data_IF_343754139777
#
_entry.id   IF_343754139777
#
_cell.length_a   1.000
_cell.length_b   1.000
_cell.length_c   1.000
_cell.angle_alpha   90.00
_cell.angle_beta   90.00
_cell.angle_gamma   90.00
#
_symmetry.space_group_name_H-M   'P 1'
#
loop_
_entity.id
_entity.type
_entity.pdbx_description
1 polymer ?
2 water ?
#
# COMPACT_ATOMS: atom_id res chain seq x y z
N UNK A 1 21.08 -26.51 12.35
CA UNK A 1 20.62 -25.82 11.11
C UNK A 1 20.30 -26.81 9.98
N UNK A 2 19.02 -27.02 9.72
CA UNK A 2 18.62 -27.93 8.66
C UNK A 2 17.56 -27.28 7.78
N UNK A 3 17.63 -27.54 6.47
CA UNK A 3 16.65 -27.02 5.54
C UNK A 3 15.51 -28.01 5.66
N UNK A 4 14.28 -27.53 5.67
CA UNK A 4 13.14 -28.43 5.77
C UNK A 4 11.84 -27.75 5.37
N UNK A 5 10.75 -28.53 5.36
CA UNK A 5 9.44 -27.99 5.05
C UNK A 5 8.90 -27.47 6.38
N UNK A 6 8.04 -26.46 6.34
CA UNK A 6 7.48 -25.88 7.55
C UNK A 6 5.97 -26.04 7.54
N UNK A 7 5.37 -26.10 8.73
CA UNK A 7 3.92 -26.18 8.83
C UNK A 7 3.44 -24.75 8.64
N UNK A 8 2.18 -24.57 8.30
CA UNK A 8 1.64 -23.23 8.08
C UNK A 8 1.77 -22.38 9.35
N UNK A 9 1.57 -23.01 10.51
CA UNK A 9 1.66 -22.30 11.78
C UNK A 9 3.08 -21.78 12.01
N UNK A 10 4.07 -22.64 11.82
CA UNK A 10 5.45 -22.23 12.01
C UNK A 10 5.80 -21.10 11.05
N UNK A 11 5.38 -21.27 9.79
CA UNK A 11 5.65 -20.30 8.75
C UNK A 11 5.10 -18.93 9.10
N UNK A 12 3.81 -18.88 9.41
CA UNK A 12 3.15 -17.62 9.77
C UNK A 12 3.75 -16.93 10.97
N UNK A 13 4.06 -17.70 12.01
CA UNK A 13 4.63 -17.13 13.24
C UNK A 13 5.98 -16.50 12.96
N UNK A 14 6.81 -17.19 12.18
CA UNK A 14 8.13 -16.64 11.88
C UNK A 14 8.07 -15.39 11.02
N UNK A 15 7.34 -15.47 9.90
CA UNK A 15 7.28 -14.30 9.03
C UNK A 15 6.66 -13.06 9.69
N UNK A 16 5.69 -13.26 10.60
CA UNK A 16 5.06 -12.13 11.29
C UNK A 16 6.06 -11.41 12.20
N UNK A 17 7.12 -12.10 12.61
CA UNK A 17 8.09 -11.50 13.51
C UNK A 17 9.31 -10.88 12.83
N UNK A 18 9.37 -10.97 11.50
CA UNK A 18 10.54 -10.48 10.79
C UNK A 18 10.32 -9.23 9.93
N UNK A 19 11.37 -8.40 9.80
CA UNK A 19 11.27 -7.19 8.98
C UNK A 19 11.35 -7.66 7.53
N UNK A 20 10.80 -6.87 6.62
CA UNK A 20 10.81 -7.22 5.21
C UNK A 20 10.24 -8.61 4.91
N UNK A 21 9.10 -8.90 5.51
CA UNK A 21 8.38 -10.13 5.23
C UNK A 21 7.19 -9.58 4.45
N UNK A 22 7.18 -9.82 3.14
CA UNK A 22 6.12 -9.31 2.25
C UNK A 22 4.76 -9.93 2.55
N UNK A 23 3.68 -9.25 2.14
CA UNK A 23 2.34 -9.76 2.40
C UNK A 23 2.08 -11.08 1.68
N UNK A 24 2.94 -11.41 0.70
CA UNK A 24 2.82 -12.68 -0.02
C UNK A 24 3.49 -13.83 0.76
N UNK A 25 4.24 -13.49 1.80
CA UNK A 25 4.91 -14.50 2.64
C UNK A 25 4.06 -14.69 3.89
N UNK A 26 2.79 -15.05 3.69
CA UNK A 26 1.84 -15.22 4.78
C UNK A 26 0.99 -16.48 4.60
N UNK A 27 0.32 -16.87 5.68
CA UNK A 27 -0.54 -18.06 5.65
C UNK A 27 -1.72 -17.79 4.71
N UNK A 28 -2.24 -16.57 4.76
CA UNK A 28 -3.36 -16.21 3.90
C UNK A 28 -2.98 -16.33 2.42
N UNK A 29 -1.76 -15.95 2.06
CA UNK A 29 -1.37 -16.05 0.65
C UNK A 29 -1.16 -17.53 0.30
N UNK A 30 -0.67 -18.30 1.26
CA UNK A 30 -0.45 -19.74 1.09
C UNK A 30 -1.78 -20.41 0.76
N UNK A 31 -2.80 -20.09 1.55
CA UNK A 31 -4.13 -20.66 1.36
C UNK A 31 -4.73 -20.18 0.06
N UNK A 32 -4.45 -18.94 -0.31
CA UNK A 32 -4.96 -18.39 -1.56
C UNK A 32 -4.41 -19.18 -2.74
N UNK A 33 -3.08 -19.32 -2.81
CA UNK A 33 -2.46 -20.05 -3.89
C UNK A 33 -2.95 -21.50 -3.96
N UNK A 34 -3.10 -22.14 -2.81
CA UNK A 34 -3.58 -23.51 -2.77
C UNK A 34 -4.99 -23.55 -3.35
N UNK A 35 -5.81 -22.59 -2.95
CA UNK A 35 -7.19 -22.50 -3.43
C UNK A 35 -7.23 -22.29 -4.94
N UNK A 36 -6.27 -21.53 -5.47
CA UNK A 36 -6.25 -21.29 -6.91
C UNK A 36 -5.61 -22.45 -7.65
N UNK A 37 -5.30 -23.53 -6.93
CA UNK A 37 -4.71 -24.70 -7.58
C UNK A 37 -3.22 -24.73 -7.84
N UNK A 38 -2.46 -23.82 -7.25
CA UNK A 38 -1.02 -23.84 -7.46
C UNK A 38 -0.35 -24.88 -6.59
N UNK A 39 0.72 -25.47 -7.09
CA UNK A 39 1.50 -26.39 -6.30
C UNK A 39 2.21 -25.40 -5.36
N UNK A 40 2.02 -25.57 -4.05
CA UNK A 40 2.62 -24.63 -3.10
C UNK A 40 3.47 -25.30 -2.04
N UNK A 41 4.66 -24.73 -1.81
CA UNK A 41 5.61 -25.26 -0.83
C UNK A 41 5.96 -24.23 0.24
N UNK A 42 6.13 -24.73 1.46
CA UNK A 42 6.55 -23.90 2.59
C UNK A 42 7.86 -24.51 3.06
N UNK A 43 8.96 -23.82 2.78
CA UNK A 43 10.28 -24.30 3.16
C UNK A 43 10.94 -23.32 4.11
N UNK A 44 12.01 -23.76 4.77
CA UNK A 44 12.71 -22.89 5.69
C UNK A 44 13.90 -23.59 6.33
N UNK A 45 14.47 -22.95 7.32
CA UNK A 45 15.60 -23.51 8.05
C UNK A 45 15.27 -23.44 9.52
N UNK A 46 15.62 -24.50 10.25
CA UNK A 46 15.41 -24.53 11.68
C UNK A 46 16.77 -24.74 12.31
N UNK A 47 16.97 -24.20 13.50
CA UNK A 47 18.24 -24.36 14.18
C UNK A 47 18.15 -25.56 15.13
N UNK A 48 19.14 -25.68 16.02
CA UNK A 48 19.20 -26.78 16.98
C UNK A 48 18.00 -26.83 17.94
N UNK A 49 17.46 -25.66 18.25
CA UNK A 49 16.32 -25.59 19.17
C UNK A 49 14.99 -25.71 18.45
N UNK A 50 15.01 -26.24 17.23
CA UNK A 50 13.79 -26.38 16.45
C UNK A 50 13.15 -25.02 16.20
N UNK A 51 13.96 -23.98 16.24
CA UNK A 51 13.48 -22.61 15.99
C UNK A 51 13.61 -22.25 14.50
N UNK A 52 12.54 -21.72 13.90
CA UNK A 52 12.63 -21.31 12.49
C UNK A 52 13.51 -20.06 12.39
N UNK A 53 14.51 -20.10 11.51
CA UNK A 53 15.37 -18.94 11.32
C UNK A 53 15.39 -18.47 9.86
N UNK A 54 14.51 -19.03 9.04
CA UNK A 54 14.39 -18.64 7.62
C UNK A 54 13.17 -19.35 7.06
N UNK A 55 12.47 -18.68 6.14
CA UNK A 55 11.28 -19.28 5.55
C UNK A 55 10.99 -18.72 4.17
N UNK A 56 10.23 -19.48 3.39
CA UNK A 56 9.84 -19.01 2.07
C UNK A 56 8.69 -19.80 1.54
N UNK A 57 7.70 -19.08 1.04
CA UNK A 57 6.55 -19.69 0.41
C UNK A 57 6.95 -19.75 -1.05
N UNK A 58 6.85 -20.93 -1.65
CA UNK A 58 7.21 -21.13 -3.05
C UNK A 58 5.99 -21.65 -3.78
N UNK A 59 5.84 -21.24 -5.05
CA UNK A 59 4.76 -21.74 -5.87
C UNK A 59 5.42 -22.34 -7.10
N UNK A 60 4.81 -23.38 -7.65
CA UNK A 60 5.38 -24.04 -8.82
C UNK A 60 4.29 -24.22 -9.87
N UNK A 61 4.67 -24.03 -11.11
CA UNK A 61 3.77 -24.16 -12.26
C UNK A 61 4.44 -25.07 -13.31
N UNK A 62 3.67 -25.99 -13.91
CA UNK A 62 4.25 -26.88 -14.93
C UNK A 62 4.71 -26.16 -16.18
N UNK A 63 5.91 -26.49 -16.66
CA UNK A 63 6.46 -25.91 -17.87
C UNK A 63 7.25 -26.99 -18.61
N UNK A 64 7.29 -26.87 -19.93
CA UNK A 64 8.01 -27.82 -20.76
C UNK A 64 7.68 -29.31 -20.47
N UNK A 65 6.38 -29.58 -20.36
CA UNK A 65 5.85 -30.93 -20.17
C UNK A 65 6.00 -31.61 -18.82
N UNK A 66 7.25 -31.86 -18.40
CA UNK A 66 7.48 -32.56 -17.15
C UNK A 66 8.19 -31.72 -16.10
N UNK A 67 8.56 -30.50 -16.42
CA UNK A 67 9.26 -29.65 -15.47
C UNK A 67 8.38 -28.64 -14.75
N UNK A 68 9.01 -27.83 -13.90
CA UNK A 68 8.27 -26.82 -13.16
C UNK A 68 9.03 -25.52 -13.01
N UNK A 69 8.28 -24.43 -13.05
CA UNK A 69 8.81 -23.10 -12.87
C UNK A 69 8.56 -22.79 -11.39
N UNK A 70 9.63 -22.62 -10.61
CA UNK A 70 9.50 -22.29 -9.19
C UNK A 70 9.72 -20.79 -8.98
N UNK A 71 8.83 -20.18 -8.18
CA UNK A 71 8.87 -18.75 -7.87
C UNK A 71 8.87 -18.52 -6.34
N UNK A 72 9.76 -17.66 -5.85
CA UNK A 72 9.87 -17.42 -4.40
C UNK A 72 8.87 -16.42 -3.78
N UNK A 73 7.98 -15.85 -4.61
CA UNK A 73 6.97 -14.94 -4.10
C UNK A 73 7.46 -13.83 -3.15
N UNK A 74 8.45 -13.06 -3.57
CA UNK A 74 9.01 -11.96 -2.75
C UNK A 74 9.76 -12.45 -1.52
N UNK A 75 9.99 -13.75 -1.43
CA UNK A 75 10.73 -14.30 -0.31
C UNK A 75 12.13 -14.61 -0.78
N UNK A 76 12.96 -15.27 0.04
CA UNK A 76 12.68 -15.73 1.41
C UNK A 76 12.77 -14.67 2.49
N UNK A 77 12.24 -15.00 3.67
CA UNK A 77 12.31 -14.12 4.82
C UNK A 77 13.45 -14.75 5.61
N UNK A 78 14.51 -13.97 5.83
CA UNK A 78 15.68 -14.49 6.51
C UNK A 78 16.53 -13.28 6.94
N UNK A 79 17.42 -13.48 7.91
CA UNK A 79 18.30 -12.40 8.35
C UNK A 79 19.37 -12.21 7.28
N UNK A 80 19.22 -11.17 6.47
CA UNK A 80 20.18 -10.93 5.39
C UNK A 80 21.52 -10.36 5.80
N UNK A 81 21.72 -10.11 7.10
CA UNK A 81 23.02 -9.64 7.58
C UNK A 81 23.95 -10.85 7.72
N UNK A 82 23.34 -12.02 7.92
CA UNK A 82 24.07 -13.28 8.09
C UNK A 82 24.37 -13.90 6.73
N UNK A 83 25.53 -13.56 6.17
CA UNK A 83 25.91 -14.07 4.87
C UNK A 83 26.06 -15.59 4.78
N UNK A 84 26.52 -16.23 5.85
CA UNK A 84 26.66 -17.67 5.83
C UNK A 84 25.28 -18.33 5.81
N UNK A 85 24.35 -17.77 6.57
CA UNK A 85 23.00 -18.32 6.61
C UNK A 85 22.34 -18.10 5.24
N UNK A 86 22.53 -16.92 4.66
CA UNK A 86 21.94 -16.65 3.35
C UNK A 86 22.48 -17.63 2.31
N UNK A 87 23.77 -17.91 2.37
CA UNK A 87 24.42 -18.84 1.45
C UNK A 87 23.82 -20.24 1.59
N UNK A 88 23.74 -20.72 2.82
CA UNK A 88 23.17 -22.03 3.11
C UNK A 88 21.75 -22.15 2.58
N UNK A 89 20.94 -21.12 2.82
CA UNK A 89 19.56 -21.17 2.36
C UNK A 89 19.40 -21.29 0.86
N UNK A 90 20.10 -20.45 0.10
CA UNK A 90 19.95 -20.49 -1.34
C UNK A 90 20.54 -21.73 -1.99
N UNK A 91 21.55 -22.31 -1.35
CA UNK A 91 22.18 -23.52 -1.86
C UNK A 91 21.21 -24.68 -1.60
N UNK A 92 20.62 -24.71 -0.40
CA UNK A 92 19.68 -25.78 -0.09
C UNK A 92 18.37 -25.63 -0.86
N UNK A 93 18.00 -24.40 -1.20
CA UNK A 93 16.77 -24.17 -1.95
C UNK A 93 16.94 -24.77 -3.36
N UNK A 94 18.15 -24.61 -3.89
CA UNK A 94 18.47 -25.15 -5.21
C UNK A 94 18.33 -26.67 -5.17
N UNK A 95 18.92 -27.30 -4.16
CA UNK A 95 18.85 -28.76 -4.01
C UNK A 95 17.40 -29.19 -3.85
N UNK A 96 16.65 -28.40 -3.08
CA UNK A 96 15.25 -28.69 -2.85
C UNK A 96 14.44 -28.68 -4.14
N UNK A 97 14.56 -27.61 -4.94
CA UNK A 97 13.77 -27.59 -6.16
C UNK A 97 14.21 -28.64 -7.17
N UNK A 98 15.46 -29.10 -7.08
CA UNK A 98 15.95 -30.13 -8.01
C UNK A 98 15.28 -31.46 -7.70
N UNK A 99 14.68 -31.56 -6.51
CA UNK A 99 13.98 -32.77 -6.12
C UNK A 99 12.57 -32.73 -6.69
N UNK A 100 12.16 -31.57 -7.19
CA UNK A 100 10.81 -31.44 -7.71
C UNK A 100 10.72 -31.06 -9.18
N UNK A 101 11.68 -31.57 -9.96
CA UNK A 101 11.72 -31.37 -11.41
C UNK A 101 11.66 -29.90 -11.83
N UNK A 102 12.40 -29.07 -11.12
CA UNK A 102 12.43 -27.66 -11.45
C UNK A 102 13.22 -27.44 -12.73
N UNK A 103 12.70 -26.57 -13.59
CA UNK A 103 13.39 -26.22 -14.83
C UNK A 103 14.24 -24.98 -14.53
N UNK A 104 13.65 -24.03 -13.82
CA UNK A 104 14.36 -22.82 -13.40
C UNK A 104 13.70 -22.22 -12.18
N UNK A 105 14.53 -21.65 -11.30
CA UNK A 105 14.09 -21.06 -10.05
C UNK A 105 14.22 -19.54 -10.13
N UNK A 106 13.10 -18.86 -9.87
CA UNK A 106 13.01 -17.41 -9.94
C UNK A 106 12.82 -16.80 -8.54
N UNK A 107 13.75 -15.96 -8.11
CA UNK A 107 13.64 -15.30 -6.81
C UNK A 107 13.62 -13.78 -6.94
N UNK A 108 12.83 -13.13 -6.08
CA UNK A 108 12.73 -11.67 -6.08
C UNK A 108 12.62 -11.23 -4.61
N UNK A 109 13.71 -11.39 -3.85
CA UNK A 109 13.77 -11.04 -2.43
C UNK A 109 13.41 -9.59 -2.12
N UNK A 110 12.67 -9.43 -1.04
CA UNK A 110 12.21 -8.13 -0.55
C UNK A 110 13.43 -7.61 0.22
N UNK A 111 14.45 -7.24 -0.54
CA UNK A 111 15.73 -6.79 0.01
C UNK A 111 16.16 -5.45 -0.58
N UNK A 112 16.25 -4.40 0.25
CA UNK A 112 16.65 -3.08 -0.25
C UNK A 112 18.03 -3.11 -0.89
N UNK A 113 18.20 -2.26 -1.90
CA UNK A 113 19.45 -2.11 -2.63
C UNK A 113 19.94 -0.68 -2.41
N UNK A 114 19.11 0.29 -2.81
CA UNK A 114 19.43 1.71 -2.69
C UNK A 114 18.21 2.50 -2.19
N UNK A 115 18.48 3.69 -1.64
CA UNK A 115 17.44 4.61 -1.17
C UNK A 115 17.56 5.84 -2.06
N UNK A 116 16.42 6.39 -2.47
CA UNK A 116 16.42 7.57 -3.33
C UNK A 116 15.35 8.55 -2.85
N UNK A 117 15.36 9.77 -3.39
CA UNK A 117 14.28 10.71 -3.06
C UNK A 117 13.34 10.63 -4.26
N UNK A 118 12.22 11.32 -4.22
CA UNK A 118 11.28 11.25 -5.32
C UNK A 118 11.65 12.04 -6.56
N UNK A 119 12.89 12.54 -6.60
CA UNK A 119 13.38 13.28 -7.75
C UNK A 119 14.33 12.33 -8.50
N UNK A 120 14.45 11.11 -8.00
CA UNK A 120 15.32 10.14 -8.65
C UNK A 120 16.78 10.20 -8.28
N UNK A 121 17.11 10.93 -7.22
CA UNK A 121 18.51 11.03 -6.77
C UNK A 121 18.81 10.01 -5.68
N UNK A 122 19.89 9.27 -5.84
CA UNK A 122 20.27 8.29 -4.84
C UNK A 122 20.65 8.99 -3.54
N UNK A 123 20.03 8.59 -2.43
CA UNK A 123 20.34 9.21 -1.14
C UNK A 123 21.21 8.31 -0.28
N UNK A 124 21.27 7.02 -0.61
CA UNK A 124 22.10 6.11 0.16
C UNK A 124 22.10 4.68 -0.38
N UNK A 125 23.09 3.90 0.02
CA UNK A 125 23.21 2.50 -0.37
C UNK A 125 22.71 1.69 0.84
N UNK A 126 21.92 0.64 0.60
CA UNK A 126 21.37 -0.15 1.71
C UNK A 126 22.40 -1.08 2.37
N UNK A 127 23.55 -1.23 1.73
CA UNK A 127 24.62 -2.08 2.27
C UNK A 127 24.48 -3.55 1.96
N UNK A 128 23.73 -3.90 0.91
CA UNK A 128 23.51 -5.29 0.54
C UNK A 128 24.10 -5.66 -0.81
N UNK A 129 24.98 -4.81 -1.33
CA UNK A 129 25.63 -5.05 -2.62
C UNK A 129 26.28 -6.44 -2.73
N UNK A 130 26.80 -6.96 -1.62
CA UNK A 130 27.44 -8.28 -1.61
C UNK A 130 26.49 -9.37 -2.11
N UNK A 131 25.20 -9.13 -1.96
CA UNK A 131 24.20 -10.09 -2.38
C UNK A 131 24.31 -10.46 -3.86
N UNK A 132 24.52 -9.46 -4.72
CA UNK A 132 24.62 -9.75 -6.15
C UNK A 132 25.71 -10.77 -6.47
N UNK A 133 26.89 -10.59 -5.89
CA UNK A 133 28.00 -11.50 -6.13
C UNK A 133 27.71 -12.90 -5.59
N UNK A 134 27.15 -12.97 -4.40
CA UNK A 134 26.82 -14.26 -3.82
C UNK A 134 25.81 -15.02 -4.69
N UNK A 135 24.76 -14.34 -5.17
CA UNK A 135 23.77 -15.01 -6.00
C UNK A 135 24.45 -15.50 -7.29
N UNK A 136 25.27 -14.65 -7.88
CA UNK A 136 25.98 -14.99 -9.10
C UNK A 136 26.83 -16.27 -8.86
N UNK A 137 27.59 -16.29 -7.76
CA UNK A 137 28.41 -17.45 -7.45
C UNK A 137 27.58 -18.72 -7.31
N UNK A 138 26.32 -18.58 -6.91
CA UNK A 138 25.44 -19.73 -6.75
C UNK A 138 24.60 -20.04 -7.99
N UNK A 139 24.88 -19.36 -9.11
CA UNK A 139 24.14 -19.62 -10.32
C UNK A 139 22.85 -18.83 -10.50
N UNK A 140 22.55 -17.97 -9.53
CA UNK A 140 21.35 -17.14 -9.63
C UNK A 140 21.72 -15.89 -10.42
N UNK A 141 21.31 -15.85 -11.69
CA UNK A 141 21.61 -14.74 -12.59
C UNK A 141 20.63 -13.57 -12.47
N UNK A 142 21.16 -12.41 -12.12
CA UNK A 142 20.37 -11.19 -11.97
C UNK A 142 19.80 -10.78 -13.33
N UNK A 143 18.52 -10.41 -13.39
CA UNK A 143 17.94 -10.02 -14.67
C UNK A 143 18.24 -8.56 -15.03
N UNK A 144 18.76 -7.78 -14.09
CA UNK A 144 19.09 -6.40 -14.42
C UNK A 144 18.32 -5.34 -13.65
N UNK A 145 18.74 -4.09 -13.79
CA UNK A 145 18.08 -3.01 -13.07
C UNK A 145 16.93 -2.45 -13.87
N UNK A 146 15.87 -3.26 -13.98
CA UNK A 146 14.71 -2.86 -14.74
C UNK A 146 13.89 -1.78 -14.04
N UNK A 147 13.19 -1.00 -14.84
CA UNK A 147 12.33 0.09 -14.37
C UNK A 147 11.02 0.04 -15.14
N UNK A 148 10.00 0.70 -14.61
CA UNK A 148 8.71 0.70 -15.28
C UNK A 148 7.97 -0.52 -14.80
N UNK A 149 6.68 -0.63 -15.12
CA UNK A 149 5.89 -1.77 -14.70
C UNK A 149 5.94 -2.89 -15.73
N UNK A 150 6.59 -3.99 -15.34
CA UNK A 150 6.73 -5.16 -16.20
C UNK A 150 5.51 -6.06 -16.07
N UNK A 151 5.19 -6.83 -17.11
CA UNK A 151 4.02 -7.72 -17.04
C UNK A 151 4.22 -8.84 -16.03
N UNK A 152 5.45 -9.31 -15.90
CA UNK A 152 5.76 -10.41 -14.99
C UNK A 152 6.48 -10.02 -13.72
N UNK A 153 7.62 -9.34 -13.87
CA UNK A 153 8.42 -8.94 -12.72
C UNK A 153 7.76 -7.92 -11.81
N UNK A 154 7.91 -8.12 -10.50
CA UNK A 154 7.37 -7.19 -9.52
C UNK A 154 8.10 -5.85 -9.68
N UNK A 155 7.42 -4.75 -9.39
CA UNK A 155 8.02 -3.43 -9.49
C UNK A 155 9.15 -3.35 -8.45
N UNK A 156 10.31 -2.88 -8.89
CA UNK A 156 11.50 -2.78 -8.03
C UNK A 156 11.59 -1.54 -7.15
N UNK A 157 10.64 -0.61 -7.27
CA UNK A 157 10.69 0.60 -6.47
C UNK A 157 9.41 0.86 -5.66
N UNK A 158 9.59 1.23 -4.39
CA UNK A 158 8.47 1.55 -3.50
C UNK A 158 8.67 2.96 -2.92
N UNK A 159 7.56 3.64 -2.66
CA UNK A 159 7.57 4.96 -2.02
C UNK A 159 7.12 4.59 -0.60
N UNK A 160 8.01 4.78 0.36
CA UNK A 160 7.73 4.35 1.73
C UNK A 160 7.83 5.44 2.79
N UNK A 161 6.81 5.52 3.65
CA UNK A 161 6.76 6.50 4.73
C UNK A 161 7.08 5.83 6.06
N UNK A 162 8.17 6.28 6.68
CA UNK A 162 8.60 5.72 7.95
C UNK A 162 7.81 6.33 9.10
N UNK A 163 7.18 5.48 9.91
CA UNK A 163 6.37 5.98 11.02
C UNK A 163 7.01 5.73 12.39
N UNK A 164 8.17 5.08 12.40
CA UNK A 164 8.84 4.77 13.66
C UNK A 164 9.04 6.04 14.51
N UNK A 165 8.56 5.98 15.75
CA UNK A 165 8.67 7.07 16.71
C UNK A 165 8.00 8.38 16.30
N UNK A 166 6.96 8.27 15.48
CA UNK A 166 6.23 9.46 15.05
C UNK A 166 4.77 9.38 15.41
N UNK A 167 4.17 10.54 15.64
CA UNK A 167 2.75 10.63 15.95
C UNK A 167 2.09 11.21 14.71
N UNK A 168 0.76 11.22 14.72
CA UNK A 168 0.00 11.75 13.60
C UNK A 168 0.36 13.22 13.35
N UNK A 169 0.60 13.97 14.44
CA UNK A 169 0.95 15.39 14.30
C UNK A 169 2.30 15.54 13.60
N UNK A 170 3.23 14.64 13.90
CA UNK A 170 4.54 14.66 13.25
C UNK A 170 4.36 14.41 11.75
N UNK A 171 3.49 13.46 11.43
CA UNK A 171 3.27 13.10 10.03
C UNK A 171 2.68 14.27 9.26
N UNK A 172 1.67 14.91 9.82
CA UNK A 172 1.05 16.05 9.17
C UNK A 172 2.07 17.19 9.04
N UNK A 173 2.88 17.39 10.08
CA UNK A 173 3.85 18.47 10.03
C UNK A 173 4.89 18.28 8.94
N UNK A 174 5.21 17.03 8.62
CA UNK A 174 6.22 16.75 7.60
C UNK A 174 5.66 16.70 6.17
N UNK A 175 4.35 16.83 6.02
CA UNK A 175 3.73 16.83 4.69
C UNK A 175 4.06 18.17 4.04
N UNK A 176 3.99 18.26 2.72
CA UNK A 176 4.23 19.53 2.07
C UNK A 176 2.93 20.35 2.17
N UNK A 177 2.99 21.63 1.83
CA UNK A 177 1.80 22.48 1.94
C UNK A 177 0.51 21.94 1.37
N UNK A 178 0.56 21.43 0.15
CA UNK A 178 -0.63 20.90 -0.50
C UNK A 178 -1.22 19.68 0.23
N UNK A 179 -0.38 18.72 0.63
CA UNK A 179 -0.91 17.55 1.34
C UNK A 179 -1.47 17.90 2.72
N UNK A 180 -0.76 18.75 3.44
CA UNK A 180 -1.21 19.18 4.76
C UNK A 180 -2.58 19.88 4.64
N UNK A 181 -2.69 20.81 3.70
CA UNK A 181 -3.93 21.54 3.51
C UNK A 181 -5.10 20.62 3.20
N UNK A 182 -4.91 19.72 2.25
CA UNK A 182 -5.97 18.78 1.85
C UNK A 182 -6.32 17.80 2.96
N UNK A 183 -5.31 17.38 3.74
CA UNK A 183 -5.55 16.45 4.84
C UNK A 183 -6.38 17.17 5.92
N UNK A 184 -6.01 18.41 6.25
CA UNK A 184 -6.77 19.16 7.24
C UNK A 184 -8.19 19.34 6.70
N UNK A 185 -8.32 19.58 5.39
CA UNK A 185 -9.64 19.76 4.79
C UNK A 185 -10.60 18.59 5.03
N UNK A 186 -10.19 17.37 4.69
CA UNK A 186 -11.09 16.25 4.87
C UNK A 186 -11.42 15.95 6.32
N UNK A 187 -10.54 16.34 7.22
CA UNK A 187 -10.79 16.11 8.63
C UNK A 187 -12.08 16.83 9.04
N UNK A 188 -12.47 17.85 8.27
CA UNK A 188 -13.66 18.61 8.60
C UNK A 188 -14.48 19.13 7.41
N UNK A 189 -14.78 18.27 6.44
CA UNK A 189 -15.56 18.71 5.28
C UNK A 189 -16.74 17.80 4.95
N UNK A 190 -17.13 16.93 5.89
CA UNK A 190 -18.26 16.04 5.65
C UNK A 190 -17.96 14.69 5.03
N UNK A 191 -16.70 14.42 4.69
CA UNK A 191 -16.33 13.14 4.11
C UNK A 191 -16.12 12.10 5.21
N UNK A 192 -16.61 10.88 4.98
CA UNK A 192 -16.44 9.80 5.94
C UNK A 192 -15.77 8.59 5.29
N UNK A 193 -15.26 7.67 6.12
CA UNK A 193 -14.59 6.49 5.59
C UNK A 193 -15.16 5.23 6.25
N UNK A 194 -15.53 4.26 5.44
CA UNK A 194 -16.04 3.00 5.96
C UNK A 194 -15.29 1.90 5.22
N UNK A 195 -15.35 0.69 5.76
CA UNK A 195 -14.65 -0.43 5.14
C UNK A 195 -15.64 -1.36 4.47
N UNK A 196 -15.39 -1.60 3.18
CA UNK A 196 -16.24 -2.44 2.35
C UNK A 196 -16.04 -3.94 2.54
N UNK A 197 -17.14 -4.67 2.46
CA UNK A 197 -17.13 -6.13 2.59
C UNK A 197 -17.16 -6.64 1.15
N UNK A 198 -17.13 -7.96 0.99
CA UNK A 198 -17.15 -8.57 -0.33
C UNK A 198 -18.33 -8.14 -1.20
N UNK A 199 -19.53 -8.09 -0.63
CA UNK A 199 -20.70 -7.73 -1.42
C UNK A 199 -20.66 -6.31 -1.97
N UNK A 200 -19.79 -5.46 -1.43
CA UNK A 200 -19.70 -4.09 -1.94
C UNK A 200 -18.43 -3.86 -2.72
N UNK A 201 -17.70 -4.95 -2.99
CA UNK A 201 -16.46 -4.87 -3.73
C UNK A 201 -16.63 -4.14 -5.06
N UNK A 202 -17.82 -4.24 -5.69
CA UNK A 202 -17.98 -3.52 -6.97
C UNK A 202 -17.87 -2.00 -6.84
N UNK A 203 -18.15 -1.46 -5.65
CA UNK A 203 -18.03 -0.02 -5.45
C UNK A 203 -16.55 0.32 -5.62
N UNK A 204 -15.68 -0.47 -5.00
CA UNK A 204 -14.24 -0.27 -5.11
C UNK A 204 -13.82 -0.43 -6.57
N UNK A 205 -14.36 -1.46 -7.20
CA UNK A 205 -14.07 -1.75 -8.60
C UNK A 205 -14.42 -0.61 -9.54
N UNK A 206 -15.45 0.15 -9.19
CA UNK A 206 -15.87 1.26 -10.04
C UNK A 206 -14.77 2.32 -10.17
N UNK A 207 -13.90 2.42 -9.16
CA UNK A 207 -12.81 3.41 -9.19
C UNK A 207 -11.59 2.94 -9.99
N UNK A 208 -11.49 1.65 -10.25
CA UNK A 208 -10.36 1.11 -10.99
C UNK A 208 -10.72 1.03 -12.48
N UNK A 221 -7.34 -8.88 -12.22
CA UNK A 221 -8.70 -9.23 -12.62
C UNK A 221 -9.71 -8.95 -11.51
N UNK A 222 -10.97 -9.30 -11.77
CA UNK A 222 -12.05 -9.11 -10.82
C UNK A 222 -11.92 -10.08 -9.65
N UNK A 223 -11.63 -11.34 -9.99
CA UNK A 223 -11.48 -12.39 -8.99
C UNK A 223 -10.23 -12.19 -8.11
N UNK A 224 -9.28 -11.44 -8.63
CA UNK A 224 -8.05 -11.14 -7.90
C UNK A 224 -8.40 -10.54 -6.53
N UNK A 225 -9.22 -9.50 -6.57
CA UNK A 225 -9.61 -8.80 -5.34
C UNK A 225 -10.51 -9.64 -4.46
N UNK A 226 -11.47 -10.32 -5.06
CA UNK A 226 -12.37 -11.13 -4.27
C UNK A 226 -11.59 -12.19 -3.48
N UNK A 227 -10.65 -12.87 -4.14
CA UNK A 227 -9.88 -13.91 -3.45
C UNK A 227 -9.02 -13.37 -2.32
N UNK A 228 -8.48 -12.15 -2.49
CA UNK A 228 -7.65 -11.56 -1.45
C UNK A 228 -8.53 -11.29 -0.22
N UNK A 229 -9.72 -10.75 -0.44
CA UNK A 229 -10.63 -10.50 0.67
C UNK A 229 -10.92 -11.79 1.41
N UNK A 230 -11.26 -12.83 0.64
CA UNK A 230 -11.59 -14.12 1.21
C UNK A 230 -10.47 -14.82 2.00
N UNK A 231 -9.27 -14.89 1.42
CA UNK A 231 -8.16 -15.58 2.08
C UNK A 231 -7.26 -14.76 3.00
N UNK A 232 -7.16 -13.45 2.78
CA UNK A 232 -6.31 -12.62 3.63
C UNK A 232 -7.08 -12.24 4.89
N UNK A 233 -8.40 -12.25 4.79
CA UNK A 233 -9.29 -11.94 5.92
C UNK A 233 -9.01 -10.61 6.61
N UNK A 234 -8.47 -10.63 7.82
CA UNK A 234 -8.21 -9.37 8.52
C UNK A 234 -6.93 -8.68 8.08
N UNK A 235 -6.21 -9.29 7.15
CA UNK A 235 -4.97 -8.67 6.68
C UNK A 235 -5.19 -7.86 5.41
N UNK A 236 -6.46 -7.58 5.13
CA UNK A 236 -6.82 -6.74 3.99
C UNK A 236 -7.99 -5.85 4.41
N UNK A 237 -7.96 -4.59 3.99
CA UNK A 237 -9.03 -3.65 4.30
C UNK A 237 -9.27 -2.84 3.04
N UNK A 238 -10.53 -2.47 2.83
CA UNK A 238 -10.95 -1.72 1.64
C UNK A 238 -11.66 -0.44 2.06
N UNK A 239 -10.89 0.57 2.50
CA UNK A 239 -11.55 1.82 2.91
C UNK A 239 -12.18 2.56 1.73
N UNK A 240 -13.36 3.12 1.96
CA UNK A 240 -14.09 3.89 0.98
C UNK A 240 -14.40 5.26 1.59
N UNK A 241 -13.98 6.33 0.91
CA UNK A 241 -14.27 7.68 1.38
C UNK A 241 -15.60 7.97 0.69
N UNK A 242 -16.53 8.57 1.41
CA UNK A 242 -17.84 8.84 0.84
C UNK A 242 -18.58 9.95 1.59
N UNK A 243 -19.69 10.37 1.01
CA UNK A 243 -20.52 11.38 1.64
C UNK A 243 -21.92 10.81 1.77
N UNK A 244 -22.48 10.89 2.97
CA UNK A 244 -23.84 10.46 3.26
C UNK A 244 -24.56 11.81 3.26
N UNK A 245 -25.34 12.08 2.23
CA UNK A 245 -25.98 13.39 2.17
C UNK A 245 -26.95 13.76 3.28
N UNK A 246 -27.77 12.82 3.75
CA UNK A 246 -28.68 13.16 4.85
C UNK A 246 -27.88 13.64 6.05
N UNK A 247 -26.80 12.93 6.39
CA UNK A 247 -26.00 13.31 7.54
C UNK A 247 -25.23 14.61 7.27
N UNK A 248 -24.75 14.75 6.04
CA UNK A 248 -24.00 15.94 5.64
C UNK A 248 -24.90 17.17 5.74
N UNK A 249 -26.06 17.10 5.11
CA UNK A 249 -27.02 18.20 5.11
C UNK A 249 -27.47 18.50 6.54
N UNK A 250 -27.63 17.47 7.37
CA UNK A 250 -28.03 17.68 8.76
C UNK A 250 -26.99 18.52 9.49
N UNK A 251 -25.72 18.12 9.35
CA UNK A 251 -24.61 18.84 9.97
C UNK A 251 -24.59 20.31 9.51
N UNK A 252 -24.78 20.53 8.22
CA UNK A 252 -24.76 21.90 7.71
C UNK A 252 -25.89 22.73 8.30
N UNK A 253 -27.06 22.12 8.50
CA UNK A 253 -28.16 22.87 9.08
C UNK A 253 -27.90 23.20 10.52
N UNK A 254 -27.23 22.31 11.22
CA UNK A 254 -26.91 22.56 12.63
C UNK A 254 -25.92 23.70 12.71
N UNK A 255 -24.99 23.75 11.76
CA UNK A 255 -24.00 24.82 11.73
C UNK A 255 -24.71 26.12 11.36
N UNK A 256 -25.70 26.02 10.47
CA UNK A 256 -26.45 27.21 10.05
C UNK A 256 -27.21 27.83 11.23
N UNK A 257 -27.82 26.99 12.05
CA UNK A 257 -28.56 27.50 13.20
C UNK A 257 -27.63 28.35 14.05
N UNK A 258 -26.44 27.84 14.32
CA UNK A 258 -25.47 28.58 15.12
C UNK A 258 -25.10 29.93 14.48
N UNK A 259 -24.86 29.91 13.17
CA UNK A 259 -24.52 31.14 12.46
C UNK A 259 -25.66 32.16 12.58
N UNK A 260 -26.89 31.68 12.44
CA UNK A 260 -28.06 32.56 12.54
C UNK A 260 -28.17 33.21 13.91
N UNK A 261 -27.91 32.42 14.95
CA UNK A 261 -27.97 32.92 16.31
C UNK A 261 -26.89 33.99 16.52
N UNK A 262 -25.69 33.74 16.01
CA UNK A 262 -24.62 34.71 16.16
C UNK A 262 -24.94 35.96 15.34
N UNK A 263 -25.52 35.76 14.17
CA UNK A 263 -25.88 36.89 13.31
C UNK A 263 -26.84 37.82 14.03
N UNK A 264 -27.84 37.25 14.69
CA UNK A 264 -28.81 38.06 15.40
C UNK A 264 -28.17 38.81 16.55
N UNK A 265 -27.17 38.21 17.20
CA UNK A 265 -26.47 38.90 18.27
C UNK A 265 -25.84 40.13 17.63
N UNK A 266 -25.20 39.90 16.49
CA UNK A 266 -24.53 40.96 15.75
C UNK A 266 -25.47 42.10 15.38
N UNK A 267 -26.66 41.75 14.91
CA UNK A 267 -27.66 42.74 14.52
C UNK A 267 -28.12 43.57 15.73
N UNK A 268 -28.28 42.92 16.87
CA UNK A 268 -28.69 43.64 18.08
C UNK A 268 -27.61 44.65 18.42
N UNK A 269 -26.36 44.21 18.34
CA UNK A 269 -25.23 45.06 18.64
C UNK A 269 -25.21 46.31 17.78
N UNK A 270 -25.43 46.13 16.48
CA UNK A 270 -25.43 47.25 15.56
C UNK A 270 -26.54 48.25 15.93
N UNK A 271 -27.58 47.77 16.61
CA UNK A 271 -28.68 48.63 17.03
C UNK A 271 -28.24 49.44 18.24
N UNK A 272 -27.61 48.75 19.19
CA UNK A 272 -27.12 49.36 20.42
C UNK A 272 -25.84 50.17 20.21
N UNK A 273 -25.33 50.17 18.99
CA UNK A 273 -24.11 50.90 18.63
C UNK A 273 -24.04 51.01 17.11
N UNK A 274 -24.97 51.74 16.50
CA UNK A 274 -24.99 51.91 15.05
C UNK A 274 -23.69 52.43 14.44
N UNK A 275 -22.76 52.83 15.29
CA UNK A 275 -21.48 53.35 14.81
C UNK A 275 -20.31 52.39 15.01
N UNK A 276 -20.54 51.31 15.75
CA UNK A 276 -19.47 50.33 15.99
C UNK A 276 -19.07 49.61 14.71
N UNK A 277 -17.96 50.05 14.12
CA UNK A 277 -17.45 49.45 12.90
C UNK A 277 -17.21 47.95 13.05
N UNK A 278 -16.69 47.56 14.21
CA UNK A 278 -16.39 46.15 14.46
C UNK A 278 -17.66 45.30 14.37
N UNK A 279 -18.77 45.85 14.87
CA UNK A 279 -20.05 45.15 14.85
C UNK A 279 -20.54 44.97 13.41
N UNK A 280 -20.35 45.99 12.60
CA UNK A 280 -20.74 45.96 11.20
C UNK A 280 -19.90 44.90 10.48
N UNK A 281 -18.59 44.89 10.78
CA UNK A 281 -17.70 43.92 10.17
C UNK A 281 -18.07 42.52 10.59
N UNK A 282 -18.49 42.37 11.84
CA UNK A 282 -18.88 41.05 12.35
C UNK A 282 -20.13 40.52 11.62
N UNK A 283 -21.10 41.40 11.39
CA UNK A 283 -22.33 41.03 10.67
C UNK A 283 -21.97 40.56 9.25
N UNK A 284 -21.14 41.34 8.54
CA UNK A 284 -20.72 40.99 7.20
C UNK A 284 -20.01 39.64 7.18
N UNK A 285 -19.16 39.41 8.18
CA UNK A 285 -18.41 38.16 8.31
C UNK A 285 -19.39 36.98 8.38
N UNK A 286 -20.37 37.09 9.27
CA UNK A 286 -21.38 36.03 9.45
C UNK A 286 -22.29 35.83 8.23
N UNK A 287 -22.72 36.93 7.61
CA UNK A 287 -23.60 36.83 6.45
C UNK A 287 -22.89 36.06 5.34
N UNK A 288 -21.61 36.35 5.16
CA UNK A 288 -20.84 35.68 4.12
C UNK A 288 -20.78 34.17 4.39
N UNK A 289 -20.58 33.78 5.64
CA UNK A 289 -20.53 32.37 6.00
C UNK A 289 -21.90 31.73 5.77
N UNK A 290 -22.96 32.48 6.06
CA UNK A 290 -24.30 31.95 5.86
C UNK A 290 -24.53 31.66 4.38
N UNK A 291 -24.08 32.57 3.51
CA UNK A 291 -24.27 32.36 2.08
C UNK A 291 -23.48 31.15 1.59
N UNK A 292 -22.28 30.98 2.12
CA UNK A 292 -21.48 29.83 1.72
C UNK A 292 -22.16 28.57 2.25
N UNK A 293 -22.67 28.63 3.48
CA UNK A 293 -23.34 27.49 4.08
C UNK A 293 -24.56 27.11 3.22
N UNK A 294 -25.30 28.13 2.78
CA UNK A 294 -26.49 27.90 1.97
C UNK A 294 -26.15 27.20 0.66
N UNK A 295 -25.09 27.66 -0.01
CA UNK A 295 -24.67 27.06 -1.26
C UNK A 295 -24.22 25.62 -1.03
N UNK A 296 -23.61 25.35 0.12
CA UNK A 296 -23.17 23.96 0.39
C UNK A 296 -24.41 23.07 0.51
N UNK A 297 -25.42 23.56 1.20
CA UNK A 297 -26.66 22.80 1.37
C UNK A 297 -27.30 22.55 0.01
N UNK A 298 -27.41 23.58 -0.81
CA UNK A 298 -28.00 23.44 -2.14
C UNK A 298 -27.21 22.42 -2.97
N UNK A 299 -25.87 22.48 -2.90
CA UNK A 299 -25.07 21.52 -3.66
C UNK A 299 -25.32 20.10 -3.15
N UNK A 300 -25.42 19.95 -1.84
CA UNK A 300 -25.67 18.64 -1.27
C UNK A 300 -26.99 18.05 -1.75
N UNK A 301 -28.04 18.87 -1.74
CA UNK A 301 -29.34 18.42 -2.18
C UNK A 301 -29.33 18.02 -3.65
N UNK A 302 -28.64 18.82 -4.47
CA UNK A 302 -28.56 18.52 -5.89
C UNK A 302 -27.81 17.20 -6.15
N UNK A 303 -26.68 17.00 -5.47
CA UNK A 303 -25.90 15.78 -5.66
C UNK A 303 -26.69 14.56 -5.15
N UNK A 304 -27.38 14.74 -4.03
CA UNK A 304 -28.16 13.66 -3.44
C UNK A 304 -29.24 13.19 -4.41
N UNK A 305 -29.92 14.14 -5.05
CA UNK A 305 -30.96 13.77 -6.00
C UNK A 305 -30.40 13.09 -7.24
N UNK A 306 -29.23 13.53 -7.70
CA UNK A 306 -28.64 12.92 -8.87
C UNK A 306 -27.97 11.56 -8.61
N UNK A 307 -27.24 11.47 -7.50
CA UNK A 307 -26.49 10.24 -7.20
C UNK A 307 -27.07 9.34 -6.12
N UNK A 308 -28.00 9.83 -5.33
CA UNK A 308 -28.53 9.02 -4.25
C UNK A 308 -27.96 9.53 -2.94
N UNK A 309 -28.33 8.92 -1.81
CA UNK A 309 -27.83 9.42 -0.54
C UNK A 309 -26.35 9.18 -0.24
N UNK A 310 -25.74 8.17 -0.87
CA UNK A 310 -24.32 7.92 -0.63
C UNK A 310 -23.50 8.15 -1.89
N UNK A 311 -22.57 9.08 -1.80
CA UNK A 311 -21.70 9.38 -2.94
C UNK A 311 -20.29 8.86 -2.63
N UNK A 312 -19.89 7.76 -3.30
CA UNK A 312 -18.55 7.22 -3.08
C UNK A 312 -17.61 8.12 -3.85
N UNK A 313 -16.50 8.54 -3.23
CA UNK A 313 -15.58 9.44 -3.94
C UNK A 313 -14.13 8.96 -4.09
N UNK A 314 -13.72 7.99 -3.29
CA UNK A 314 -12.36 7.45 -3.39
C UNK A 314 -12.31 6.13 -2.61
N UNK A 315 -11.45 5.21 -3.05
CA UNK A 315 -11.32 3.93 -2.36
C UNK A 315 -9.92 3.38 -2.55
N UNK A 316 -9.54 2.48 -1.64
CA UNK A 316 -8.23 1.87 -1.69
C UNK A 316 -8.31 0.44 -1.23
N UNK A 317 -7.36 -0.37 -1.69
CA UNK A 317 -7.26 -1.78 -1.32
C UNK A 317 -5.94 -1.88 -0.54
N UNK A 318 -6.03 -2.21 0.74
CA UNK A 318 -4.86 -2.27 1.60
C UNK A 318 -4.53 -3.62 2.22
N UNK A 319 -3.24 -3.96 2.25
CA UNK A 319 -2.78 -5.19 2.90
C UNK A 319 -2.17 -4.76 4.25
N UNK A 320 -2.52 -5.49 5.30
CA UNK A 320 -2.06 -5.15 6.64
C UNK A 320 -1.35 -6.30 7.32
N UNK A 321 -0.08 -6.08 7.62
CA UNK A 321 0.70 -7.09 8.31
C UNK A 321 1.57 -6.38 9.33
N UNK A 322 2.13 -7.14 10.28
CA UNK A 322 2.98 -6.51 11.30
C UNK A 322 4.09 -5.62 10.79
N UNK A 323 4.70 -5.98 9.66
CA UNK A 323 5.80 -5.19 9.13
C UNK A 323 5.39 -3.86 8.48
N UNK A 324 4.22 -3.84 7.85
CA UNK A 324 3.80 -2.62 7.17
C UNK A 324 2.36 -2.66 6.69
N UNK A 325 1.86 -1.47 6.37
CA UNK A 325 0.53 -1.33 5.80
C UNK A 325 0.89 -1.01 4.34
N UNK A 326 0.24 -1.67 3.40
CA UNK A 326 0.52 -1.44 1.98
C UNK A 326 -0.67 -0.90 1.24
N UNK A 327 -0.48 0.23 0.56
CA UNK A 327 -1.51 0.82 -0.28
C UNK A 327 -1.29 0.11 -1.64
N UNK A 328 -2.03 -0.97 -1.86
CA UNK A 328 -1.85 -1.76 -3.07
C UNK A 328 -2.46 -1.18 -4.34
N UNK A 329 -3.71 -0.75 -4.25
CA UNK A 329 -4.41 -0.20 -5.39
C UNK A 329 -5.49 0.74 -4.90
N UNK A 330 -5.84 1.71 -5.75
CA UNK A 330 -6.87 2.65 -5.37
C UNK A 330 -7.27 3.55 -6.52
N UNK A 331 -8.34 4.31 -6.31
CA UNK A 331 -8.82 5.21 -7.33
C UNK A 331 -9.69 6.28 -6.72
N UNK A 332 -9.82 7.41 -7.43
CA UNK A 332 -10.61 8.53 -6.96
C UNK A 332 -11.46 9.09 -8.11
N UNK A 333 -12.72 9.44 -7.81
CA UNK A 333 -13.60 9.99 -8.83
C UNK A 333 -13.10 11.36 -9.30
N UNK A 334 -12.90 11.49 -10.61
CA UNK A 334 -12.43 12.76 -11.18
C UNK A 334 -13.38 13.91 -10.91
N UNK A 335 -14.68 13.62 -10.95
CA UNK A 335 -15.69 14.66 -10.74
C UNK A 335 -15.74 15.21 -9.33
N UNK A 336 -15.30 14.44 -8.35
CA UNK A 336 -15.37 14.92 -6.98
C UNK A 336 -14.04 15.00 -6.26
N UNK A 337 -12.98 15.25 -7.01
CA UNK A 337 -11.65 15.38 -6.43
C UNK A 337 -11.60 16.53 -5.42
N UNK A 338 -12.44 17.54 -5.62
CA UNK A 338 -12.42 18.67 -4.71
C UNK A 338 -12.86 18.32 -3.30
N UNK A 339 -13.45 17.15 -3.12
CA UNK A 339 -13.86 16.71 -1.77
C UNK A 339 -12.68 16.06 -1.04
N UNK A 340 -11.59 15.82 -1.77
CA UNK A 340 -10.38 15.25 -1.18
C UNK A 340 -10.53 13.85 -0.60
N UNK A 341 -11.37 13.04 -1.23
CA UNK A 341 -11.57 11.69 -0.75
C UNK A 341 -10.26 10.92 -0.69
N UNK A 342 -9.37 11.20 -1.63
CA UNK A 342 -8.08 10.52 -1.70
C UNK A 342 -7.28 10.71 -0.42
N UNK A 343 -7.28 11.94 0.08
CA UNK A 343 -6.58 12.29 1.30
C UNK A 343 -7.22 11.64 2.51
N UNK A 344 -8.53 11.47 2.48
CA UNK A 344 -9.27 10.85 3.59
C UNK A 344 -8.89 9.38 3.67
N UNK A 345 -8.85 8.70 2.53
CA UNK A 345 -8.48 7.29 2.49
C UNK A 345 -7.05 7.10 3.04
N UNK A 346 -6.09 7.88 2.55
CA UNK A 346 -4.72 7.75 3.01
C UNK A 346 -4.61 8.07 4.51
N UNK A 347 -5.28 9.13 4.96
CA UNK A 347 -5.19 9.49 6.36
C UNK A 347 -5.73 8.39 7.28
N UNK A 348 -6.80 7.73 6.86
CA UNK A 348 -7.39 6.67 7.66
C UNK A 348 -6.38 5.53 7.87
N UNK A 349 -5.71 5.12 6.81
CA UNK A 349 -4.78 4.01 6.92
C UNK A 349 -3.43 4.35 7.54
N UNK A 350 -2.98 5.60 7.38
CA UNK A 350 -1.74 6.01 8.02
C UNK A 350 -2.03 5.97 9.54
N UNK A 351 -3.22 6.42 9.92
CA UNK A 351 -3.61 6.41 11.33
C UNK A 351 -3.80 5.00 11.86
N UNK A 352 -4.28 4.11 10.98
CA UNK A 352 -4.46 2.71 11.37
C UNK A 352 -3.09 2.21 11.84
N UNK A 353 -2.06 2.42 11.01
CA UNK A 353 -0.70 1.99 11.33
C UNK A 353 -0.18 2.62 12.64
N UNK A 354 -0.37 3.92 12.80
CA UNK A 354 0.08 4.61 14.00
C UNK A 354 -0.61 4.09 15.27
N UNK A 355 -1.92 3.88 15.19
CA UNK A 355 -2.69 3.41 16.32
C UNK A 355 -2.45 1.94 16.68
N UNK A 356 -2.08 1.13 15.69
CA UNK A 356 -1.89 -0.28 15.95
C UNK A 356 -0.51 -0.88 15.80
N UNK A 357 0.49 -0.06 16.13
CA UNK A 357 1.89 -0.49 16.12
C UNK A 357 2.57 -0.97 14.85
N UNK A 358 2.23 -0.41 13.70
CA UNK A 358 2.88 -0.79 12.46
C UNK A 358 3.68 0.46 12.11
N UNK A 359 5.00 0.32 12.09
CA UNK A 359 5.91 1.44 11.87
C UNK A 359 6.31 1.78 10.43
N UNK A 360 5.62 1.20 9.47
CA UNK A 360 5.96 1.45 8.08
C UNK A 360 4.70 1.54 7.23
N UNK A 361 4.60 2.60 6.43
CA UNK A 361 3.45 2.82 5.58
C UNK A 361 3.97 2.84 4.15
N UNK A 362 3.63 1.81 3.39
CA UNK A 362 4.12 1.63 2.03
C UNK A 362 3.15 2.12 0.95
N UNK A 363 3.45 3.27 0.33
CA UNK A 363 2.61 3.78 -0.77
C UNK A 363 2.79 2.87 -1.97
N UNK A 364 3.72 1.94 -1.81
CA UNK A 364 4.05 0.93 -2.81
C UNK A 364 4.68 1.39 -4.14
N UNK A 365 4.35 0.69 -5.21
CA UNK A 365 4.96 0.92 -6.51
C UNK A 365 5.07 2.23 -7.24
N UNK A 366 6.28 2.54 -7.72
CA UNK A 366 6.51 3.71 -8.57
C UNK A 366 7.38 3.16 -9.70
N UNK A 367 7.27 3.74 -10.88
CA UNK A 367 8.01 3.24 -12.05
C UNK A 367 9.53 3.25 -11.93
N UNK A 368 10.07 4.20 -11.17
CA UNK A 368 11.51 4.27 -11.05
C UNK A 368 12.10 5.20 -12.11
N UNK A 369 11.24 5.68 -13.00
CA UNK A 369 11.66 6.61 -14.05
C UNK A 369 11.20 7.98 -13.53
N UNK A 370 12.08 8.66 -12.81
CA UNK A 370 11.70 9.93 -12.25
C UNK A 370 11.81 11.10 -13.24
N UNK A 371 10.93 11.11 -14.22
CA UNK A 371 10.89 12.16 -15.23
C UNK A 371 9.51 12.82 -15.22
N UNK A 372 9.45 14.05 -15.70
CA UNK A 372 8.18 14.77 -15.74
C UNK A 372 7.20 14.09 -16.68
N UNK A 373 7.74 13.41 -17.68
CA UNK A 373 6.92 12.71 -18.66
C UNK A 373 6.59 11.29 -18.21
N UNK A 374 7.16 10.87 -17.09
CA UNK A 374 6.90 9.52 -16.59
C UNK A 374 5.40 9.25 -16.52
N UNK A 375 5.03 8.03 -16.86
CA UNK A 375 3.64 7.59 -16.84
C UNK A 375 2.96 7.84 -15.49
N UNK A 376 3.71 7.66 -14.40
CA UNK A 376 3.16 7.83 -13.05
C UNK A 376 3.66 9.11 -12.37
N UNK A 377 4.08 10.10 -13.15
CA UNK A 377 4.60 11.34 -12.61
C UNK A 377 3.69 12.06 -11.61
N UNK A 378 2.39 12.06 -11.89
CA UNK A 378 1.45 12.73 -11.00
C UNK A 378 1.33 12.02 -9.67
N UNK A 379 1.30 10.69 -9.73
CA UNK A 379 1.19 9.87 -8.53
C UNK A 379 2.43 10.03 -7.66
N UNK A 380 3.59 10.10 -8.30
CA UNK A 380 4.84 10.23 -7.57
C UNK A 380 4.92 11.54 -6.79
N UNK A 381 4.40 12.62 -7.38
CA UNK A 381 4.38 13.93 -6.70
C UNK A 381 3.47 13.84 -5.47
N UNK A 382 2.39 13.10 -5.61
CA UNK A 382 1.44 12.93 -4.51
C UNK A 382 2.12 12.20 -3.35
N UNK A 383 2.79 11.09 -3.66
CA UNK A 383 3.48 10.31 -2.63
C UNK A 383 4.61 11.14 -2.00
N UNK A 384 5.32 11.88 -2.84
CA UNK A 384 6.41 12.75 -2.39
C UNK A 384 5.92 13.73 -1.32
N UNK A 385 4.71 14.25 -1.54
CA UNK A 385 4.14 15.22 -0.62
C UNK A 385 3.90 14.73 0.80
N UNK A 386 3.90 13.40 1.01
CA UNK A 386 3.70 12.82 2.34
C UNK A 386 5.02 12.63 3.08
N UNK A 387 6.11 13.05 2.47
CA UNK A 387 7.45 12.93 3.03
C UNK A 387 7.95 11.49 2.99
N UNK A 388 7.46 10.71 2.03
CA UNK A 388 7.90 9.34 1.89
C UNK A 388 9.28 9.36 1.24
N UNK A 389 9.97 8.22 1.23
CA UNK A 389 11.28 8.16 0.57
C UNK A 389 11.20 7.00 -0.43
N UNK A 390 12.14 6.90 -1.38
CA UNK A 390 12.08 5.78 -2.32
C UNK A 390 13.02 4.65 -1.92
N UNK A 391 12.54 3.41 -2.00
CA UNK A 391 13.41 2.28 -1.71
C UNK A 391 13.49 1.45 -2.99
N UNK A 392 14.71 1.24 -3.47
CA UNK A 392 14.93 0.44 -4.66
C UNK A 392 15.43 -0.92 -4.18
N UNK A 393 14.79 -1.99 -4.65
CA UNK A 393 15.16 -3.33 -4.24
C UNK A 393 16.15 -3.98 -5.22
N UNK A 394 16.80 -5.07 -4.78
CA UNK A 394 17.78 -5.73 -5.63
C UNK A 394 17.24 -6.26 -6.95
N UNK A 395 15.99 -6.67 -6.98
CA UNK A 395 15.42 -7.16 -8.23
C UNK A 395 15.24 -8.67 -8.31
N UNK A 396 15.28 -9.18 -9.54
CA UNK A 396 15.06 -10.60 -9.83
C UNK A 396 16.28 -11.41 -10.22
N UNK A 397 16.31 -12.65 -9.76
CA UNK A 397 17.41 -13.56 -10.08
C UNK A 397 16.82 -14.90 -10.53
N UNK A 398 17.40 -15.46 -11.58
CA UNK A 398 16.93 -16.72 -12.13
C UNK A 398 18.06 -17.73 -12.19
N UNK A 399 17.80 -18.92 -11.67
CA UNK A 399 18.79 -19.97 -11.71
C UNK A 399 18.24 -21.11 -12.56
N UNK A 400 18.77 -21.28 -13.78
CA UNK A 400 18.31 -22.35 -14.67
C UNK A 400 18.80 -23.67 -14.08
N UNK A 401 17.91 -24.66 -13.97
CA UNK A 401 18.31 -25.96 -13.44
C UNK A 401 18.75 -26.90 -14.57
N UNK A 402 18.01 -26.89 -15.68
CA UNK A 402 18.36 -27.69 -16.86
C UNK A 402 18.54 -26.66 -18.00
N UNK A 403 19.78 -26.22 -18.18
CA UNK A 403 20.09 -25.18 -19.15
C UNK A 403 19.64 -25.38 -20.59
N UNK A 404 19.90 -26.56 -21.18
CA UNK A 404 19.45 -26.73 -22.57
C UNK A 404 17.93 -26.61 -22.69
N UNK A 405 17.21 -27.29 -21.81
CA UNK A 405 15.75 -27.25 -21.85
C UNK A 405 15.27 -25.83 -21.60
N UNK A 406 15.92 -25.13 -20.67
CA UNK A 406 15.54 -23.75 -20.38
C UNK A 406 15.80 -22.88 -21.61
N UNK A 407 16.89 -23.17 -22.32
CA UNK A 407 17.22 -22.41 -23.54
C UNK A 407 16.08 -22.57 -24.55
N UNK A 408 15.59 -23.80 -24.72
CA UNK A 408 14.51 -24.04 -25.66
C UNK A 408 13.25 -23.30 -25.19
N UNK A 409 13.02 -23.32 -23.89
CA UNK A 409 11.87 -22.67 -23.28
C UNK A 409 11.83 -21.16 -23.54
N UNK A 410 12.98 -20.52 -23.40
CA UNK A 410 13.08 -19.08 -23.61
C UNK A 410 12.92 -18.73 -25.08
N UNK A 411 13.40 -19.61 -25.95
CA UNK A 411 13.32 -19.41 -27.39
C UNK A 411 11.86 -19.32 -27.82
N UNK A 412 10.97 -19.97 -27.07
CA UNK A 412 9.54 -19.95 -27.38
C UNK A 412 8.96 -18.59 -27.03
#
# INVERSE_FOLDING_TARGET
>A
MKFTNLTAKEFGAFTDSMPYSHFTQTVGHYELKLAEGYETHLVGIKNNNNEVIAACLLTAVPVMKVFKYFYSNRGPVIDYENQELVHFFFNELSKYVKKHRCLYLHIDPYLPYQYLNHDGEITGNAGNDWFFDKMSNLGFEHTGFHKGFDPVLQIRYHSVLDLKDKTADDIIKNMDGLRKRNTKKVKKNGVKVRFLSEEELPIFRSFMEDTSESKAFADRDDKFYYNRLKYYKDRVLVPLAYINFDEYIKELNEERDILNKDLNKALKDIEKRPENKKAHNKRDNLQQQLDANEQKIEEGKRLQEEHGNELPISAGFFFINPFEVVYYAGGTSNAFRHFAGSYAVQWEMINYALNHGIDRYNFYGVSGKFTEDAEDAGVVKFKKGYNAEIIEYVGDFIKPINKPVYAAYTALKKVKDRIFHHHHHH
#
